data_IF_275521869365
#
_entry.id   IF_275521869365
#
_cell.length_a   1.000
_cell.length_b   1.000
_cell.length_c   1.000
_cell.angle_alpha   90.00
_cell.angle_beta   90.00
_cell.angle_gamma   90.00
#
_symmetry.space_group_name_H-M   'P 1'
#
loop_
_entity.id
_entity.type
_entity.pdbx_description
1 polymer ?
#
# COMPACT_ATOMS: atom_id res chain seq x y z
N UNK A 1 10.29 11.42 24.65
CA UNK A 1 8.76 11.21 24.52
C UNK A 1 8.35 10.03 23.81
N UNK A 2 7.70 8.64 23.99
CA UNK A 2 7.14 7.47 23.74
C UNK A 2 6.13 8.08 22.34
N UNK A 3 6.54 8.33 21.13
CA UNK A 3 4.99 8.29 20.35
C UNK A 3 4.64 7.30 19.76
N UNK A 4 3.69 6.66 19.95
CA UNK A 4 2.72 5.59 20.40
C UNK A 4 1.69 5.93 18.43
N UNK A 5 2.66 5.20 17.74
CA UNK A 5 2.19 5.51 16.11
C UNK A 5 0.87 4.27 15.65
N UNK A 6 1.16 3.16 16.33
CA UNK A 6 -0.65 2.34 15.73
C UNK A 6 -1.09 3.02 16.31
N UNK A 7 -1.41 3.70 17.59
CA UNK A 7 -2.51 4.10 17.89
C UNK A 7 -2.79 5.44 17.75
N UNK A 8 -1.94 5.98 17.49
CA UNK A 8 -2.29 7.69 16.85
C UNK A 8 -2.72 7.31 15.31
N UNK A 9 -2.16 6.44 14.40
CA UNK A 9 -2.38 6.02 13.37
C UNK A 9 -3.17 4.98 12.87
N UNK A 10 -4.24 4.69 13.83
CA UNK A 10 -4.76 3.04 13.89
C UNK A 10 -5.33 3.05 12.53
N UNK A 11 -6.34 3.82 12.24
CA UNK A 11 -6.96 3.93 10.49
C UNK A 11 -6.46 3.34 9.28
N UNK A 12 -5.40 4.25 9.42
CA UNK A 12 -4.15 3.95 8.09
C UNK A 12 -3.35 2.58 8.51
N UNK A 13 -3.01 1.92 9.39
CA UNK A 13 -2.73 0.93 9.64
C UNK A 13 -3.31 -0.11 9.28
N UNK A 14 -4.67 -0.08 9.65
CA UNK A 14 -6.02 -1.06 9.63
C UNK A 14 -6.11 -1.14 8.08
N UNK A 15 -6.09 -0.29 7.30
CA UNK A 15 -5.92 0.22 5.85
C UNK A 15 -5.03 -0.66 4.85
N UNK A 16 -3.64 -0.69 5.47
CA UNK A 16 -2.47 -0.96 4.89
C UNK A 16 -2.56 -2.57 5.25
N UNK A 17 -3.31 -2.81 6.74
CA UNK A 17 -3.46 -4.39 6.61
C UNK A 17 -4.27 -5.18 5.66
N UNK A 18 -5.65 -4.55 5.52
CA UNK A 18 -6.45 -5.10 4.80
C UNK A 18 -5.88 -5.37 3.05
N UNK A 19 -5.45 -4.23 2.58
CA UNK A 19 -4.52 -4.24 1.15
C UNK A 19 -3.54 -5.27 1.43
N UNK A 20 -2.73 -5.47 2.37
CA UNK A 20 -1.83 -6.75 2.40
C UNK A 20 -2.54 -7.61 2.33
N UNK A 21 -3.22 -8.01 3.44
CA UNK A 21 -4.52 -9.40 3.15
C UNK A 21 -4.83 -9.46 1.81
N UNK A 22 -5.59 -8.53 1.35
CA UNK A 22 -6.48 -8.54 -0.28
C UNK A 22 -5.99 -8.97 -1.04
N UNK A 23 -4.32 -8.32 -1.18
CA UNK A 23 -3.25 -8.62 -1.90
C UNK A 23 -2.52 -9.83 -1.80
N UNK A 24 -2.14 -10.18 -1.10
CA UNK A 24 -2.07 -12.14 -0.37
C UNK A 24 -3.03 -12.98 -1.01
N UNK A 25 -4.75 -12.74 -0.81
CA UNK A 25 -5.08 -13.93 -1.60
C UNK A 25 -5.79 -13.44 -2.66
N UNK A 26 -4.94 -12.73 -3.62
CA UNK A 26 -5.37 -12.18 -5.23
C UNK A 26 -5.23 -13.65 -5.72
N UNK A 27 -6.17 -14.37 -6.75
CA UNK A 27 -6.09 -14.41 -7.84
C UNK A 27 -6.04 -13.86 -9.13
N UNK A 28 -4.87 -14.53 -9.87
CA UNK A 28 -4.61 -14.31 -11.46
C UNK A 28 -5.85 -13.64 -12.19
N UNK A 29 -7.02 -14.59 -12.16
CA UNK A 29 -7.87 -13.88 -12.90
C UNK A 29 -9.00 -13.01 -12.52
N UNK A 30 -9.19 -13.07 -11.20
CA UNK A 30 -9.77 -11.72 -10.37
C UNK A 30 -9.53 -9.70 -10.87
N UNK A 31 -9.95 -9.73 -11.89
CA UNK A 31 -9.78 -8.25 -12.88
C UNK A 31 -10.07 -7.42 -11.96
N UNK A 32 -11.08 -7.70 -10.91
CA UNK A 32 -12.24 -6.52 -9.96
C UNK A 32 -11.17 -6.22 -9.04
N UNK A 33 -10.74 -7.50 -8.15
CA UNK A 33 -10.10 -7.28 -7.33
C UNK A 33 -8.86 -6.88 -7.42
N UNK A 34 -8.36 -7.00 -8.67
CA UNK A 34 -6.92 -6.21 -9.20
C UNK A 34 -6.93 -4.73 -9.11
N UNK A 35 -8.25 -4.58 -9.72
CA UNK A 35 -8.36 -3.31 -10.07
C UNK A 35 -8.58 -2.13 -8.67
N UNK A 36 -9.67 -2.65 -7.78
CA UNK A 36 -9.90 -1.76 -6.73
C UNK A 36 -8.96 -2.28 -5.86
N UNK A 37 -7.29 -3.01 -6.00
CA UNK A 37 -6.37 -3.31 -5.15
C UNK A 37 -5.35 -2.03 -5.62
N UNK A 38 -5.70 -1.64 -6.66
CA UNK A 38 -4.79 -0.71 -7.88
C UNK A 38 -5.16 0.34 -6.73
N UNK A 39 -6.07 0.90 -6.95
CA UNK A 39 -6.56 2.21 -6.16
C UNK A 39 -6.36 2.20 -5.29
N UNK A 40 -7.05 1.64 -4.10
CA UNK A 40 -6.69 1.57 -2.41
C UNK A 40 -5.10 1.46 -2.15
N UNK A 41 -4.57 0.39 -2.92
CA UNK A 41 -2.42 1.03 -2.51
C UNK A 41 -2.33 2.37 -2.38
N UNK A 42 -2.61 2.82 -3.91
CA UNK A 42 -2.74 4.57 -4.28
C UNK A 42 -2.44 5.32 -3.31
N UNK A 43 -3.83 5.22 -2.50
CA UNK A 43 -4.57 6.05 -1.77
C UNK A 43 -3.75 6.18 -0.26
N UNK A 44 -3.86 4.63 -0.14
CA UNK A 44 -3.45 4.21 1.09
C UNK A 44 -1.77 4.57 1.04
N UNK A 45 -1.05 4.41 0.03
CA UNK A 45 0.44 5.21 -0.13
C UNK A 45 0.98 6.26 -0.53
N UNK A 46 0.39 7.05 -0.61
CA UNK A 46 -0.11 8.69 -0.36
C UNK A 46 -0.46 9.00 0.64
N UNK A 47 -1.21 8.58 1.56
CA UNK A 47 -1.37 8.79 2.94
C UNK A 47 -0.09 8.05 3.89
N UNK A 48 0.25 7.19 3.57
CA UNK A 48 1.66 6.95 4.69
C UNK A 48 2.57 7.71 4.03
N UNK A 49 2.74 8.64 2.68
CA UNK A 49 3.90 9.58 2.72
C UNK A 49 3.63 10.99 3.29
N UNK A 50 2.30 11.33 3.86
CA UNK A 50 2.39 12.22 4.35
C UNK A 50 2.63 12.14 5.90
N UNK A 51 2.10 10.84 6.46
CA UNK A 51 2.48 10.17 7.50
C UNK A 51 3.96 10.26 8.14
N UNK A 52 4.96 9.78 6.95
CA UNK A 52 6.14 9.30 7.45
C UNK A 52 6.42 11.25 7.19
N UNK A 53 6.27 12.24 6.38
CA UNK A 53 6.39 13.95 6.27
C UNK A 53 6.67 14.01 7.60
N UNK A 54 5.12 14.26 8.26
CA UNK A 54 4.83 14.89 9.55
C UNK A 54 6.10 14.14 10.44
N UNK A 55 5.68 12.62 10.91
CA UNK A 55 6.84 12.75 11.95
C UNK A 55 8.64 12.41 11.53
N UNK A 56 8.86 13.22 10.31
CA UNK A 56 10.05 13.53 10.33
C UNK A 56 10.55 15.28 10.48
N UNK A 57 9.22 15.47 11.20
CA UNK A 57 9.45 17.73 11.60
C UNK A 57 9.25 17.51 12.70
N UNK A 58 8.51 15.76 13.42
CA UNK A 58 8.42 15.57 14.71
C UNK A 58 9.65 15.42 15.54
N UNK A 59 10.25 14.05 15.01
CA UNK A 59 11.58 13.75 15.08
C UNK A 59 12.70 14.17 14.81
N UNK A 60 13.89 14.81 15.93
CA UNK A 60 15.15 14.89 15.66
C UNK A 60 16.02 13.99 14.74
N UNK A 61 16.88 14.26 14.63
CA UNK A 61 18.16 13.27 13.61
C UNK A 61 18.75 12.00 14.63
N UNK A 62 18.87 11.21 14.16
CA UNK A 62 18.87 9.71 15.21
C UNK A 62 17.67 9.47 16.31
N UNK A 63 16.29 10.37 16.29
CA UNK A 63 15.31 9.83 16.88
C UNK A 63 14.41 8.56 16.07
N UNK A 64 13.77 8.07 16.65
CA UNK A 64 12.69 7.21 16.09
C UNK A 64 12.83 6.40 14.54
N UNK A 65 14.89 5.90 14.98
CA UNK A 65 15.03 5.43 13.48
C UNK A 65 14.44 4.10 13.00
N UNK A 66 14.16 3.21 13.98
CA UNK A 66 12.82 2.05 13.34
C UNK A 66 11.38 2.45 13.35
N UNK A 67 10.74 3.42 13.60
CA UNK A 67 9.55 4.12 13.33
C UNK A 67 9.86 4.82 11.89
N UNK A 68 10.70 5.53 11.46
CA UNK A 68 11.14 5.69 9.88
C UNK A 68 11.53 4.70 8.91
N UNK A 69 12.10 4.07 9.52
CA UNK A 69 12.16 2.31 8.63
C UNK A 69 10.95 2.02 8.45
N UNK A 70 10.21 1.32 9.35
CA UNK A 70 9.07 0.92 9.26
C UNK A 70 8.17 1.81 8.34
N UNK A 71 7.40 3.09 8.62
CA UNK A 71 6.68 3.31 7.32
C UNK A 71 7.47 3.70 6.48
N UNK A 72 9.02 3.61 6.01
CA UNK A 72 9.57 3.51 4.67
C UNK A 72 9.24 2.37 4.12
N UNK A 73 9.35 0.62 4.57
CA UNK A 73 8.70 -0.19 4.17
C UNK A 73 7.56 -0.81 3.85
N UNK A 74 6.78 0.05 4.75
CA UNK A 74 4.94 0.24 4.57
C UNK A 74 4.60 0.60 2.85
N UNK A 75 5.60 2.10 2.96
CA UNK A 75 5.56 2.48 1.39
C UNK A 75 5.94 1.91 0.28
N UNK A 76 6.92 0.94 0.56
CA UNK A 76 7.69 0.53 -0.22
C UNK A 76 6.59 -0.88 -0.80
N UNK A 77 6.34 -1.58 0.18
CA UNK A 77 5.15 -2.70 0.30
C UNK A 77 4.31 -2.03 -0.59
N UNK A 78 3.36 -1.13 -0.52
CA UNK A 78 2.54 -0.50 -0.88
C UNK A 78 2.72 -0.47 -2.51
N UNK A 79 3.67 0.36 -3.01
CA UNK A 79 4.08 0.65 -4.03
C UNK A 79 4.42 -0.57 -5.13
N UNK A 80 4.85 -1.31 -4.27
CA UNK A 80 5.50 -3.07 -5.10
C UNK A 80 3.81 -3.79 -5.49
N UNK A 81 2.80 -3.59 -3.97
CA UNK A 81 1.11 -4.20 -4.57
C UNK A 81 0.64 -3.48 -5.84
N UNK A 82 0.76 -1.97 -5.70
CA UNK A 82 0.18 -1.35 -6.79
C UNK A 82 0.80 -1.38 -8.49
N UNK A 83 2.09 -2.25 -8.14
CA UNK A 83 2.89 -1.96 -9.68
C UNK A 83 2.34 -3.44 -10.24
N UNK A 84 2.25 -4.23 -9.47
CA UNK A 84 1.64 -6.06 -9.43
C UNK A 84 0.64 -6.41 -9.71
N UNK A 85 -0.14 -5.73 -9.31
CA UNK A 85 -1.82 -5.70 -9.54
C UNK A 85 -2.18 -4.56 -10.48
N UNK A 86 -1.53 -3.63 -10.84
CA UNK A 86 -1.83 -3.12 -12.29
C UNK A 86 -1.33 -3.84 -13.66
N UNK A 87 -0.15 -5.18 -13.45
CA UNK A 87 0.23 -5.68 -14.28
C UNK A 87 -0.55 -6.75 -14.40
N UNK A 88 -1.31 -7.12 -13.08
CA UNK A 88 -2.65 -8.67 -13.49
C UNK A 88 -3.66 -8.16 -14.09
N UNK A 89 -4.00 -7.29 -13.16
CA UNK A 89 -5.29 -6.03 -14.47
C UNK A 89 -4.95 -5.95 -15.83
N UNK A 90 -4.17 -5.24 -16.31
CA UNK A 90 -3.72 -5.43 -17.60
C UNK A 90 -3.73 -6.39 -18.14
N UNK A 91 -2.79 -7.13 -17.97
CA UNK A 91 -2.93 -9.14 -18.41
C UNK A 91 -4.31 -9.45 -18.34
N UNK A 92 -5.07 -9.23 -17.94
CA UNK A 92 -6.48 -9.83 -17.79
C UNK A 92 -7.39 -9.21 -19.03
N UNK A 93 -7.44 -7.81 -18.96
CA UNK A 93 -8.17 -6.85 -19.56
C UNK A 93 -7.35 -7.37 -21.20
N UNK A 94 -6.20 -7.62 -21.49
CA UNK A 94 -5.82 -7.93 -22.61
C UNK A 94 -5.98 -9.32 -23.02
N UNK A 95 -6.26 -10.63 -22.15
CA UNK A 95 -6.73 -11.56 -22.30
C UNK A 95 -8.00 -11.32 -22.91
N UNK A 96 -9.30 -10.55 -22.39
CA UNK A 96 -10.50 -10.75 -22.57
C UNK A 96 -10.79 -9.90 -24.02
N UNK A 97 -9.89 -9.11 -24.62
CA UNK A 97 -9.72 -8.79 -26.02
C UNK A 97 -9.76 -9.88 -27.07
N UNK A 98 -8.70 -10.93 -26.71
CA UNK A 98 -8.42 -12.10 -27.96
C UNK A 98 -9.76 -12.77 -28.09
N UNK A 99 -10.61 -13.60 -27.01
CA UNK A 99 -11.91 -14.29 -26.91
C UNK A 99 -12.82 -12.93 -27.42
N UNK A 100 -12.58 -11.49 -28.00
CA UNK A 100 -13.87 -11.42 -28.67
C UNK A 100 -13.12 -10.83 -30.31
N UNK A 101 -12.24 -11.56 -30.96
CA UNK A 101 -11.88 -11.50 -32.54
C UNK A 101 -12.26 -12.94 -32.95
#
# INVERSE_FOLDING_TARGET
MQVDFEKLYKEDVNNYIDIVQRYSILIENDHIEAFELMKDSLVVWDRFTVIRADMLKILGRGEGVWLKKSLEDKINILEEIHRDVRATFLRAKDGLRVYRD
#
